data_IF_705876204446
#
_entry.id   IF_705876204446
#
_cell.length_a   1.000
_cell.length_b   1.000
_cell.length_c   1.000
_cell.angle_alpha   90.00
_cell.angle_beta   90.00
_cell.angle_gamma   90.00
#
_symmetry.space_group_name_H-M   'P 1'
#
loop_
_entity.id
_entity.type
_entity.pdbx_description
1 polymer ?
#
# COMPACT_ATOMS: atom_id res chain seq x y z
N UNK A 1 4.94 -11.39 13.03
CA UNK A 1 4.63 -12.52 12.29
C UNK A 1 5.95 -12.92 11.62
N UNK A 2 6.46 -12.17 11.15
CA UNK A 2 7.90 -12.44 9.93
C UNK A 2 8.79 -13.53 10.87
N UNK A 3 9.05 -13.32 11.50
CA UNK A 3 10.04 -13.75 13.08
C UNK A 3 9.52 -15.63 12.98
N UNK A 4 8.15 -15.50 13.62
CA UNK A 4 7.62 -16.97 13.60
C UNK A 4 7.35 -17.75 12.60
N UNK A 5 7.61 -17.09 11.14
CA UNK A 5 7.32 -17.81 10.17
C UNK A 5 8.09 -18.11 9.60
N UNK A 6 9.45 -17.46 9.12
CA UNK A 6 10.27 -17.35 8.44
C UNK A 6 11.67 -17.49 9.14
N UNK A 7 11.66 -17.66 10.20
CA UNK A 7 12.47 -17.00 11.35
C UNK A 7 13.71 -15.82 11.60
N UNK A 8 14.50 -15.90 12.23
CA UNK A 8 14.75 -14.52 12.77
C UNK A 8 15.69 -14.10 11.31
N UNK A 9 16.56 -14.50 10.96
CA UNK A 9 17.53 -13.44 9.51
C UNK A 9 16.74 -13.64 8.51
N UNK A 10 15.64 -14.18 7.99
CA UNK A 10 14.46 -14.11 6.79
C UNK A 10 13.99 -12.82 7.36
N UNK A 11 13.31 -12.70 8.89
CA UNK A 11 12.48 -11.30 8.73
C UNK A 11 13.32 -10.00 9.13
N UNK A 12 14.93 -10.24 9.59
CA UNK A 12 15.31 -9.47 9.67
C UNK A 12 16.01 -8.34 8.34
N UNK A 13 16.30 -9.72 7.13
CA UNK A 13 16.26 -9.04 5.77
C UNK A 13 14.88 -8.22 5.00
N UNK A 14 14.30 -9.11 5.54
CA UNK A 14 12.36 -8.49 5.05
C UNK A 14 12.61 -6.87 5.74
N UNK A 15 12.83 -6.58 6.61
CA UNK A 15 12.99 -4.89 7.32
C UNK A 15 13.70 -4.56 6.74
N UNK A 16 14.63 -4.78 6.78
CA UNK A 16 16.25 -4.28 6.19
C UNK A 16 15.35 -3.54 4.00
N UNK A 17 15.12 -4.25 3.74
CA UNK A 17 14.85 -4.50 2.47
C UNK A 17 13.63 -3.57 2.27
N UNK A 18 12.89 -3.34 3.14
CA UNK A 18 11.68 -2.70 3.05
C UNK A 18 12.01 -0.99 3.56
N UNK A 19 13.29 -0.77 4.24
CA UNK A 19 13.35 0.13 4.39
C UNK A 19 14.54 0.90 2.86
N UNK A 20 14.96 -0.19 2.43
CA UNK A 20 15.91 0.04 1.04
C UNK A 20 15.25 0.45 0.12
N UNK A 21 13.79 -0.47 0.24
CA UNK A 21 13.05 0.25 -0.58
C UNK A 21 12.27 1.56 -0.78
N UNK A 22 12.12 2.12 0.20
CA UNK A 22 11.87 3.36 0.75
C UNK A 22 13.28 4.55 0.00
N UNK A 23 14.15 4.09 0.19
CA UNK A 23 15.41 4.79 0.29
C UNK A 23 15.78 5.05 -1.43
N UNK A 24 15.92 3.59 -2.23
CA UNK A 24 15.72 3.19 -3.89
C UNK A 24 14.31 4.49 -4.40
N UNK A 25 13.47 4.55 -3.90
CA UNK A 25 12.28 5.17 -4.56
C UNK A 25 12.45 6.66 -4.30
N UNK A 26 13.19 7.02 -3.10
CA UNK A 26 13.35 8.94 -2.97
C UNK A 26 14.66 8.64 -3.69
N UNK A 27 15.28 7.71 -4.23
CA UNK A 27 16.82 8.16 -4.56
C UNK A 27 16.04 8.36 -6.22
N UNK A 28 15.79 7.26 -6.86
CA UNK A 28 14.84 7.18 -7.97
C UNK A 28 14.57 8.30 -8.58
N UNK A 29 13.55 9.33 -7.47
CA UNK A 29 12.83 10.38 -7.76
C UNK A 29 14.13 11.78 -7.80
N UNK A 30 14.52 11.83 -7.11
CA UNK A 30 15.71 12.89 -6.78
C UNK A 30 16.84 12.70 -7.88
N UNK A 31 17.90 11.65 -8.49
CA UNK A 31 18.47 11.08 -9.62
C UNK A 31 17.75 11.65 -11.10
N UNK A 32 16.46 11.01 -11.07
CA UNK A 32 15.88 11.47 -12.42
C UNK A 32 14.83 12.20 -12.34
N UNK A 33 15.49 13.52 -11.22
CA UNK A 33 14.37 15.31 -11.10
C UNK A 33 13.05 14.80 -11.76
N UNK A 34 12.42 13.41 -11.42
CA UNK A 34 10.75 13.50 -11.56
C UNK A 34 9.97 14.61 -10.50
N UNK A 35 9.42 15.02 -11.52
CA UNK A 35 8.67 16.31 -11.23
C UNK A 35 7.72 15.52 -10.79
N UNK A 36 7.05 15.07 -9.52
CA UNK A 36 5.91 14.22 -9.12
C UNK A 36 5.91 14.77 -7.24
N UNK A 37 5.91 16.40 -7.14
CA UNK A 37 5.62 16.83 -5.65
C UNK A 37 6.11 15.99 -4.72
N UNK A 38 7.14 15.26 -4.51
CA UNK A 38 7.95 14.53 -3.59
C UNK A 38 8.12 15.30 -2.49
N UNK A 39 7.60 15.29 -1.38
CA UNK A 39 7.53 15.62 -0.19
C UNK A 39 8.16 14.70 1.31
N UNK A 40 9.31 14.71 1.91
CA UNK A 40 9.65 13.75 3.41
C UNK A 40 8.88 14.65 4.06
N UNK A 41 7.61 14.54 4.29
CA UNK A 41 6.53 14.90 5.15
C UNK A 41 6.64 14.01 6.68
N UNK A 42 7.26 12.72 6.36
CA UNK A 42 6.51 12.21 7.79
C UNK A 42 5.64 11.49 7.28
N UNK A 43 5.63 10.41 8.52
CA UNK A 43 4.46 9.39 8.51
C UNK A 43 4.11 9.13 9.75
N UNK A 44 2.95 9.25 10.26
CA UNK A 44 2.38 9.23 11.68
C UNK A 44 1.46 8.16 11.97
N UNK A 45 1.73 6.98 12.65
CA UNK A 45 1.35 5.79 12.75
C UNK A 45 -0.13 5.73 14.10
N UNK A 46 -1.15 6.02 14.31
CA UNK A 46 -1.81 6.47 15.22
C UNK A 46 -2.56 5.38 15.83
N UNK A 47 -2.29 5.53 17.77
CA UNK A 47 -2.50 4.58 18.18
C UNK A 47 -4.00 5.01 18.27
N UNK A 48 -5.37 3.62 17.90
CA UNK A 48 -6.85 4.04 18.10
C UNK A 48 -7.23 3.53 19.71
N UNK A 49 -6.06 2.55 20.44
CA UNK A 49 -6.01 2.38 21.67
C UNK A 49 -4.89 2.79 22.61
N UNK A 50 -5.13 2.62 23.80
CA UNK A 50 -4.06 2.72 24.78
C UNK A 50 -2.46 1.21 24.42
N UNK A 51 -3.34 0.00 24.45
CA UNK A 51 -2.79 -1.05 24.41
C UNK A 51 -2.18 -0.81 22.78
N UNK A 52 -2.19 -0.71 22.03
CA UNK A 52 -1.93 -0.07 20.46
C UNK A 52 -0.50 0.26 20.61
N UNK A 53 -0.01 1.51 21.41
CA UNK A 53 0.87 2.73 21.86
C UNK A 53 2.09 1.62 22.36
N UNK A 54 1.98 0.97 23.27
CA UNK A 54 2.41 0.22 24.15
C UNK A 54 3.16 -1.22 23.20
N UNK A 55 2.39 -1.67 22.24
CA UNK A 55 2.58 -2.48 21.12
C UNK A 55 3.90 -1.77 20.25
N UNK A 56 3.17 -1.17 19.67
CA UNK A 56 4.02 0.04 18.82
C UNK A 56 5.47 0.11 19.26
N UNK A 57 5.71 0.91 20.59
CA UNK A 57 7.02 0.92 21.20
C UNK A 57 7.69 -0.26 21.32
N UNK A 58 7.01 -0.92 21.88
CA UNK A 58 7.97 -2.93 21.99
C UNK A 58 8.53 -3.20 20.83
N UNK A 59 7.55 -3.07 20.19
CA UNK A 59 7.87 -2.99 18.45
C UNK A 59 9.21 -2.20 17.74
N UNK A 60 9.06 -0.75 17.79
CA UNK A 60 9.92 0.10 17.70
C UNK A 60 11.52 -0.05 18.37
N UNK A 61 11.27 -0.77 19.58
CA UNK A 61 12.92 -1.33 20.11
C UNK A 61 13.26 -2.30 19.57
N UNK A 62 12.42 -3.39 18.86
CA UNK A 62 12.87 -4.77 18.64
C UNK A 62 13.33 -4.13 17.07
N UNK A 63 13.03 -3.55 16.35
CA UNK A 63 13.16 -3.30 14.81
C UNK A 63 14.52 -2.44 14.99
N UNK A 64 14.69 -1.34 15.95
CA UNK A 64 15.85 -0.38 15.99
C UNK A 64 17.19 -1.38 16.23
N UNK A 65 16.93 -2.58 16.73
CA UNK A 65 18.06 -3.82 17.41
C UNK A 65 18.24 -4.50 16.36
N UNK A 66 17.81 -4.56 14.86
CA UNK A 66 18.02 -4.92 14.06
C UNK A 66 18.26 -3.86 12.33
N UNK A 67 18.09 -2.75 12.79
CA UNK A 67 18.41 -1.54 11.55
C UNK A 67 18.14 -0.52 12.03
N UNK A 68 18.90 0.28 12.16
CA UNK A 68 18.91 1.89 12.56
C UNK A 68 18.05 2.60 11.38
N UNK A 69 16.89 3.14 12.03
CA UNK A 69 15.63 3.67 11.09
C UNK A 69 14.95 5.07 11.98
N UNK A 70 14.89 6.60 10.78
CA UNK A 70 14.23 7.50 11.92
C UNK A 70 12.98 7.25 12.30
N UNK A 71 12.99 6.56 13.29
CA UNK A 71 11.87 6.42 14.11
C UNK A 71 11.48 7.06 15.44
N UNK A 72 10.30 7.34 15.97
CA UNK A 72 10.23 7.79 17.31
C UNK A 72 8.45 7.47 18.36
N UNK A 73 8.66 7.53 19.23
CA UNK A 73 7.27 7.53 19.59
C UNK A 73 6.64 8.82 19.95
N UNK A 74 5.58 8.93 19.45
CA UNK A 74 4.56 10.24 20.05
C UNK A 74 3.57 10.15 21.08
N UNK A 75 3.89 11.03 22.16
CA UNK A 75 2.70 10.47 23.20
C UNK A 75 1.39 11.26 23.16
N UNK A 76 0.38 10.57 23.90
CA UNK A 76 -0.76 11.70 23.74
C UNK A 76 -0.97 12.94 23.62
N UNK A 77 -0.10 13.78 24.79
CA UNK A 77 -0.38 15.41 25.05
C UNK A 77 0.57 15.85 23.81
N UNK A 78 1.23 15.19 22.85
CA UNK A 78 2.26 15.95 21.50
C UNK A 78 1.22 15.75 20.55
N UNK A 79 0.59 14.92 20.52
CA UNK A 79 -0.23 14.60 19.37
C UNK A 79 -1.34 16.12 18.74
N UNK A 80 -1.40 17.10 19.47
CA UNK A 80 -2.06 18.25 18.91
C UNK A 80 -1.12 18.70 17.47
N UNK A 81 0.32 18.50 18.32
CA UNK A 81 1.40 19.34 17.09
C UNK A 81 1.39 18.45 15.73
N UNK A 82 0.89 17.30 15.45
CA UNK A 82 0.53 16.75 13.81
C UNK A 82 -1.00 16.41 13.49
N UNK A 83 -1.66 16.57 14.06
CA UNK A 83 -3.27 16.38 14.21
C UNK A 83 -4.55 17.28 15.28
N UNK A 84 -5.68 18.01 14.92
CA UNK A 84 -6.30 18.35 15.77
C UNK A 84 -7.75 17.46 15.78
N UNK A 85 -7.19 16.60 16.99
CA UNK A 85 -8.39 14.80 17.14
C UNK A 85 -7.72 14.50 18.47
N UNK A 86 -9.17 14.22 19.08
CA UNK A 86 -8.93 13.66 20.63
C UNK A 86 -8.93 12.01 20.35
N UNK A 87 -8.92 11.77 19.15
CA UNK A 87 -9.37 10.18 18.85
C UNK A 87 -8.01 9.00 19.06
N UNK A 88 -6.68 9.69 19.47
CA UNK A 88 -5.80 8.74 19.34
C UNK A 88 -4.81 9.12 20.51
N UNK A 89 -4.67 7.71 21.08
CA UNK A 89 -3.73 7.44 22.14
C UNK A 89 -1.80 7.54 21.88
N UNK A 90 -2.02 8.75 21.42
CA UNK A 90 -0.44 9.18 20.38
C UNK A 90 0.22 8.12 19.34
N UNK A 91 1.23 7.99 19.14
CA UNK A 91 1.61 7.09 17.78
C UNK A 91 2.80 6.87 17.59
N UNK A 92 3.18 6.02 16.48
CA UNK A 92 5.05 5.91 16.33
C UNK A 92 5.09 6.94 14.81
N UNK A 93 5.82 7.89 14.69
CA UNK A 93 6.31 8.57 13.71
C UNK A 93 7.48 8.05 12.86
N UNK A 94 7.23 8.09 11.47
CA UNK A 94 8.36 7.61 11.11
C UNK A 94 8.78 8.92 10.40
N UNK A 95 10.30 9.59 10.31
CA UNK A 95 10.75 11.05 9.94
C UNK A 95 11.15 10.58 8.09
N UNK A 96 11.40 9.64 7.62
CA UNK A 96 12.07 9.36 6.64
C UNK A 96 10.91 9.31 5.37
N UNK A 97 9.67 9.03 5.93
CA UNK A 97 8.41 8.94 5.27
C UNK A 97 8.22 10.12 4.32
N UNK A 98 7.59 9.67 2.88
CA UNK A 98 7.43 10.58 2.59
C UNK A 98 5.91 10.63 1.72
N UNK A 99 5.23 11.60 0.58
CA UNK A 99 4.27 11.45 -0.01
C UNK A 99 4.76 12.11 -1.65
N UNK A 100 3.99 11.59 -2.48
CA UNK A 100 3.97 11.57 -3.59
C UNK A 100 3.05 12.28 -4.20
N UNK A 101 2.68 12.75 -5.55
CA UNK A 101 1.57 13.00 -6.53
C UNK A 101 1.79 11.55 -6.98
N UNK A 102 0.94 10.72 -7.18
CA UNK A 102 1.05 9.52 -7.79
C UNK A 102 0.88 9.13 -9.13
N UNK A 103 0.05 9.45 -9.48
CA UNK A 103 -0.12 10.04 -11.24
C UNK A 103 1.23 10.94 -11.60
N UNK A 104 1.69 11.76 -10.85
CA UNK A 104 2.95 12.20 -11.97
C UNK A 104 3.82 11.45 -11.80
N UNK A 105 4.51 10.84 -10.58
CA UNK A 105 5.05 9.70 -10.03
C UNK A 105 5.11 8.69 -11.38
N UNK A 106 3.91 8.02 -11.42
CA UNK A 106 3.50 7.29 -12.41
C UNK A 106 4.24 7.79 -13.99
N UNK A 107 3.90 9.14 -14.48
CA UNK A 107 4.04 8.99 -15.80
C UNK A 107 6.28 9.95 -15.99
N UNK A 108 6.54 10.27 -14.61
CA UNK A 108 8.09 9.99 -15.01
C UNK A 108 8.55 8.81 -14.86
N UNK A 109 8.02 7.64 -14.16
CA UNK A 109 8.47 6.68 -14.02
C UNK A 109 8.47 5.87 -15.67
N UNK A 110 7.49 6.25 -16.66
CA UNK A 110 6.91 5.96 -18.52
C UNK A 110 7.98 6.73 -18.69
N UNK A 111 8.23 8.22 -18.30
CA UNK A 111 9.14 9.01 -19.05
C UNK A 111 10.36 8.53 -19.36
N UNK A 112 11.14 7.92 -18.65
CA UNK A 112 12.57 6.98 -17.87
C UNK A 112 12.32 6.16 -18.65
N UNK A 113 11.12 5.18 -18.44
CA UNK A 113 11.36 3.74 -19.55
C UNK A 113 11.27 4.11 -21.05
N UNK A 114 10.90 4.94 -21.56
CA UNK A 114 10.68 5.43 -22.97
C UNK A 114 11.53 5.80 -23.69
N UNK A 115 12.58 6.94 -22.45
CA UNK A 115 13.65 7.30 -22.93
C UNK A 115 14.84 5.95 -22.80
N UNK A 116 14.53 5.16 -21.87
CA UNK A 116 15.53 4.12 -21.88
C UNK A 116 15.28 3.27 -23.25
N UNK A 117 14.32 3.41 -24.19
CA UNK A 117 14.35 2.75 -25.51
C UNK A 117 12.80 1.88 -24.79
N UNK A 118 12.38 1.42 -24.01
CA UNK A 118 11.28 0.86 -23.61
C UNK A 118 10.01 0.82 -25.30
N UNK A 119 9.16 -0.09 -25.22
CA UNK A 119 8.06 0.25 -26.22
C UNK A 119 7.03 -0.04 -25.24
N UNK A 120 5.96 0.82 -24.83
CA UNK A 120 5.16 0.83 -23.68
C UNK A 120 3.46 0.74 -24.94
N UNK A 121 2.42 0.18 -25.13
CA UNK A 121 1.51 -0.39 -25.94
C UNK A 121 -0.07 -0.66 -25.10
N UNK A 122 -0.27 1.09 -24.82
CA UNK A 122 -1.58 1.18 -24.16
C UNK A 122 -3.05 0.56 -25.45
N UNK A 123 -3.75 0.06 -23.87
CA UNK A 123 -4.86 -0.64 -25.15
C UNK A 123 -4.77 -1.87 -25.38
N UNK A 124 -3.71 -2.83 -25.19
CA UNK A 124 -3.40 -3.76 -25.26
C UNK A 124 -3.36 -4.95 -24.32
N UNK A 125 -5.09 -5.63 -24.11
CA UNK A 125 -5.14 -6.12 -22.93
C UNK A 125 -4.55 -7.57 -23.07
N UNK A 126 -3.29 -8.15 -22.25
CA UNK A 126 -3.26 -9.66 -22.92
C UNK A 126 -3.73 -10.70 -22.08
N UNK A 127 -4.19 -11.42 -23.10
CA UNK A 127 -5.41 -12.36 -22.78
C UNK A 127 -4.60 -13.85 -22.13
N UNK A 128 -3.24 -14.46 -23.09
CA UNK A 128 -3.01 -15.26 -22.73
C UNK A 128 -1.53 -15.23 -22.79
N UNK A 129 -0.60 -16.01 -22.16
CA UNK A 129 1.04 -15.97 -21.86
C UNK A 129 1.46 -17.45 -22.35
N UNK A 130 1.49 -18.27 -23.42
CA UNK A 130 2.01 -19.45 -24.04
C UNK A 130 3.94 -19.85 -23.86
N UNK A 131 3.99 -20.61 -23.35
CA UNK A 131 5.45 -21.05 -23.16
C UNK A 131 5.29 -22.06 -24.77
N UNK A 132 6.79 -21.59 -25.65
CA UNK A 132 6.86 -22.06 -26.56
C UNK A 132 8.07 -23.36 -26.40
N UNK A 133 8.17 -24.66 -27.12
CA UNK A 133 8.55 -25.40 -27.04
C UNK A 133 10.38 -25.15 -27.35
N UNK A 134 10.49 -24.41 -27.96
CA UNK A 134 11.68 -23.89 -28.56
C UNK A 134 12.79 -22.45 -27.93
N UNK A 135 12.56 -22.19 -26.45
CA UNK A 135 12.15 -21.54 -25.29
C UNK A 135 11.61 -19.89 -26.24
N UNK A 136 10.95 -19.46 -24.86
CA UNK A 136 10.76 -18.19 -25.11
C UNK A 136 9.06 -18.47 -25.07
N UNK A 137 8.37 -17.02 -25.78
CA UNK A 137 6.98 -17.37 -24.83
C UNK A 137 6.31 -16.46 -26.06
N UNK A 138 4.75 -16.50 -26.48
CA UNK A 138 4.00 -15.93 -27.08
C UNK A 138 2.89 -15.16 -26.44
N UNK A 139 2.83 -14.09 -26.10
CA UNK A 139 1.97 -13.19 -25.33
C UNK A 139 1.17 -12.75 -26.51
N UNK A 140 -0.20 -13.24 -26.28
CA UNK A 140 -1.30 -12.67 -27.05
C UNK A 140 -2.03 -11.80 -26.37
N UNK A 141 -2.46 -10.85 -27.11
CA UNK A 141 -3.93 -9.82 -27.20
C UNK A 141 -4.25 -9.95 -27.49
N UNK A 142 -5.76 -8.47 -27.60
CA UNK A 142 -7.15 -9.56 -28.28
C UNK A 142 -7.01 -9.17 -29.79
N UNK A 143 -6.25 -8.36 -30.51
CA UNK A 143 -5.84 -8.27 -31.52
C UNK A 143 -4.51 -8.33 -32.33
N UNK A 144 -3.15 -9.51 -31.67
CA UNK A 144 -2.29 -9.34 -31.58
C UNK A 144 -0.94 -10.13 -30.49
N UNK A 145 -0.03 -10.48 -31.36
CA UNK A 145 0.72 -11.42 -30.81
C UNK A 145 2.01 -10.95 -31.04
N UNK A 146 2.63 -11.16 -29.47
CA UNK A 146 4.60 -10.77 -29.20
C UNK A 146 5.08 -12.15 -28.81
N UNK A 147 5.87 -12.35 -29.87
CA UNK A 147 7.13 -13.48 -29.39
C UNK A 147 7.91 -12.55 -28.49
N UNK A 148 8.46 -13.24 -27.79
CA UNK A 148 9.42 -12.85 -26.75
C UNK A 148 10.52 -14.24 -25.84
N UNK A 149 11.56 -13.49 -25.20
CA UNK A 149 11.99 -14.43 -24.84
C UNK A 149 11.95 -14.70 -23.17
N UNK A 150 11.65 -13.40 -22.65
CA UNK A 150 11.05 -14.04 -21.33
C UNK A 150 10.03 -12.90 -20.93
N UNK A 151 9.14 -13.15 -20.01
CA UNK A 151 7.74 -12.27 -19.43
C UNK A 151 8.26 -11.90 -17.91
N UNK A 152 7.54 -10.96 -17.91
CA UNK A 152 7.50 -10.17 -16.32
C UNK A 152 6.04 -10.01 -16.34
N UNK A 153 5.51 -10.74 -14.93
CA UNK A 153 4.28 -10.23 -14.66
C UNK A 153 4.19 -9.29 -13.42
N UNK A 154 3.82 -7.95 -13.48
CA UNK A 154 3.96 -6.74 -13.12
C UNK A 154 2.00 -6.24 -12.91
N UNK A 155 0.93 -7.02 -13.22
CA UNK A 155 -0.24 -7.21 -12.85
C UNK A 155 -1.16 -7.10 -11.34
N UNK A 156 -0.28 -7.49 -10.48
CA UNK A 156 -0.65 -7.04 -9.29
C UNK A 156 -2.21 -7.26 -9.09
N UNK A 157 -2.50 -6.54 -8.11
CA UNK A 157 -4.38 -7.08 -8.10
C UNK A 157 -5.51 -6.82 -9.54
N UNK A 158 -4.75 -6.83 -10.62
CA UNK A 158 -5.80 -7.06 -11.10
C UNK A 158 -5.20 -8.15 -12.57
N UNK A 159 -4.38 -9.03 -11.51
CA UNK A 159 -4.23 -10.27 -11.94
C UNK A 159 -5.60 -10.80 -12.55
N UNK A 160 -5.98 -10.88 -13.70
CA UNK A 160 -6.95 -12.30 -13.94
C UNK A 160 -6.64 -13.65 -13.95
N UNK A 161 -7.52 -14.34 -13.74
CA UNK A 161 -7.68 -15.87 -13.88
C UNK A 161 -7.22 -17.05 -15.14
N UNK A 162 -7.59 -15.68 -16.47
CA UNK A 162 -7.88 -16.02 -17.82
C UNK A 162 -6.67 -15.76 -18.15
N UNK A 163 -5.40 -15.05 -17.35
CA UNK A 163 -3.92 -14.78 -17.48
C UNK A 163 -3.40 -15.61 -17.25
N UNK A 164 -3.33 -16.05 -15.72
CA UNK A 164 -2.64 -16.68 -14.76
C UNK A 164 -3.73 -17.88 -13.59
N UNK A 165 -4.10 -18.44 -14.10
CA UNK A 165 -4.29 -19.08 -13.00
C UNK A 165 -3.81 -19.28 -11.82
N UNK A 166 -2.24 -19.29 -11.57
CA UNK A 166 -1.38 -19.14 -10.57
C UNK A 166 -1.63 -18.31 -9.98
N UNK A 167 -1.09 -17.01 -10.62
CA UNK A 167 -0.57 -15.90 -9.62
C UNK A 167 -2.58 -15.84 -9.26
N UNK A 168 -3.57 -15.55 -9.67
CA UNK A 168 -5.01 -15.19 -9.72
C UNK A 168 -5.44 -16.03 -7.89
N UNK A 169 -4.79 -17.10 -8.00
CA UNK A 169 -5.20 -17.93 -6.44
C UNK A 169 -4.04 -17.17 -5.45
N UNK A 170 -3.61 -16.70 -5.91
CA UNK A 170 -2.72 -16.00 -4.79
C UNK A 170 -2.10 -14.65 -4.45
N UNK A 171 -3.05 -14.38 -4.84
CA UNK A 171 -3.12 -12.41 -5.26
C UNK A 171 -4.88 -11.96 -4.94
N UNK A 172 -5.14 -11.60 -3.79
CA UNK A 172 -6.38 -11.26 -3.62
C UNK A 172 -6.12 -9.48 -4.04
N UNK A 173 -7.36 -9.21 -4.49
CA UNK A 173 -7.30 -8.00 -5.15
C UNK A 173 -8.18 -7.19 -4.39
N UNK A 174 -7.90 -6.21 -3.37
CA UNK A 174 -9.00 -6.21 -2.06
C UNK A 174 -9.08 -4.33 -2.73
N UNK A 175 -10.37 -4.01 -2.83
CA UNK A 175 -10.44 -2.69 -2.95
C UNK A 175 -10.51 -2.02 -1.95
N UNK A 176 -9.79 -0.54 -1.94
CA UNK A 176 -9.46 0.53 -1.82
C UNK A 176 -10.16 1.81 -2.20
N UNK A 177 -10.55 2.75 -0.91
CA UNK A 177 -11.56 3.71 -1.86
C UNK A 177 -10.60 5.03 -1.41
N UNK A 178 -10.66 5.88 -1.96
CA UNK A 178 -10.20 7.29 -1.58
C UNK A 178 -11.32 8.80 -1.70
N UNK A 179 -11.16 9.52 -0.93
CA UNK A 179 -12.03 10.22 -1.22
C UNK A 179 -11.19 12.23 -0.54
N UNK A 180 -11.72 13.26 -1.30
CA UNK A 180 -11.00 14.40 -1.35
C UNK A 180 -12.16 15.41 -1.32
N UNK A 181 -12.01 16.43 -0.41
CA UNK A 181 -13.06 17.23 -0.19
C UNK A 181 -12.85 18.46 -1.23
N UNK A 182 -14.17 19.43 -1.42
CA UNK A 182 -12.72 20.77 -1.88
C UNK A 182 -12.27 21.41 -1.03
N UNK A 183 -12.23 22.69 -1.75
CA UNK A 183 -11.02 23.63 -1.66
C UNK A 183 -11.34 24.38 -0.17
N UNK A 184 -10.56 23.74 1.14
CA UNK A 184 -11.13 24.30 2.82
C UNK A 184 -10.36 25.86 2.91
N UNK A 185 -9.61 25.27 1.94
CA UNK A 185 -8.24 26.98 2.67
C UNK A 185 -6.92 26.14 3.13
N UNK A 186 -5.75 26.56 3.10
CA UNK A 186 -4.86 26.30 3.38
C UNK A 186 -4.51 26.45 5.47
N UNK A 187 -5.50 27.41 5.17
CA UNK A 187 -5.70 27.38 7.11
C UNK A 187 -6.12 26.58 7.74
N UNK A 188 -7.35 26.04 7.24
CA UNK A 188 -7.83 25.08 7.60
C UNK A 188 -7.14 23.86 7.77
N UNK A 189 -6.65 23.74 6.57
CA UNK A 189 -6.22 22.34 6.59
C UNK A 189 -4.73 22.48 7.53
N UNK A 190 -3.96 23.18 7.51
CA UNK A 190 -3.30 23.41 8.40
C UNK A 190 -3.18 23.32 10.05
N UNK A 191 -5.25 23.58 10.25
CA UNK A 191 -5.16 23.50 12.00
C UNK A 191 -5.90 22.49 11.97
N UNK A 192 -6.01 21.47 10.71
CA UNK A 192 -6.65 20.44 11.12
C UNK A 192 -5.30 19.33 11.16
N UNK A 193 -4.17 19.89 10.33
CA UNK A 193 -3.27 18.51 10.14
C UNK A 193 -1.97 19.64 10.41
N UNK A 194 -1.53 20.27 11.38
CA UNK A 194 -0.37 21.31 11.36
C UNK A 194 1.01 20.44 11.33
N UNK A 195 0.86 19.28 11.36
CA UNK A 195 2.41 18.71 10.81
C UNK A 195 2.61 17.76 9.90
N UNK A 196 1.33 18.33 8.69
CA UNK A 196 1.19 17.96 7.18
C UNK A 196 1.49 16.82 6.77
N UNK A 197 1.80 15.84 8.01
CA UNK A 197 1.98 14.60 7.67
C UNK A 197 1.55 13.43 7.26
N UNK A 198 1.31 12.25 6.43
CA UNK A 198 1.13 11.57 6.51
C UNK A 198 0.47 10.50 7.39
N UNK A 199 -0.56 10.63 7.80
CA UNK A 199 -1.46 9.97 8.51
C UNK A 199 -2.08 8.19 8.15
N UNK A 200 -1.97 6.80 9.03
CA UNK A 200 -2.36 5.65 9.00
C UNK A 200 -2.68 5.40 10.57
N UNK A 201 -3.81 4.66 10.83
CA UNK A 201 -4.33 4.27 11.96
C UNK A 201 -4.32 2.98 12.49
N UNK A 202 -4.29 2.40 13.63
CA UNK A 202 -3.77 1.35 13.88
C UNK A 202 -5.73 0.34 14.11
N UNK A 203 -6.48 0.88 13.58
CA UNK A 203 -8.21 0.17 13.45
C UNK A 203 -8.30 -0.74 12.81
N UNK A 204 -8.82 -2.04 12.32
CA UNK A 204 -8.91 -3.00 11.54
C UNK A 204 -9.38 -2.52 10.06
N UNK A 205 -10.19 -2.07 10.17
CA UNK A 205 -10.98 -0.78 8.72
C UNK A 205 -9.79 0.08 9.44
N UNK A 206 -8.25 0.42 9.01
CA UNK A 206 -7.72 1.95 9.22
C UNK A 206 -7.72 2.88 8.69
N UNK A 207 -8.14 4.01 8.65
CA UNK A 207 -8.01 5.10 7.79
C UNK A 207 -6.26 5.77 7.27
N UNK A 208 -6.10 6.20 5.85
CA UNK A 208 -5.12 6.76 5.50
C UNK A 208 -5.40 8.21 5.29
N UNK A 209 -4.68 9.20 5.73
CA UNK A 209 -5.44 10.34 4.84
C UNK A 209 -4.09 11.89 5.17
N UNK A 210 -3.77 12.43 4.49
CA UNK A 210 -3.18 13.56 4.54
C UNK A 210 -3.71 14.85 3.24
N UNK A 211 -2.78 15.80 4.13
CA UNK A 211 -3.07 16.93 3.07
C UNK A 211 -2.77 16.75 1.98
N UNK A 212 -3.47 17.34 0.38
CA UNK A 212 -3.33 16.94 -0.79
C UNK A 212 -1.57 17.86 -0.89
N UNK A 213 -1.26 18.04 -2.08
CA UNK A 213 -0.13 18.37 -2.31
C UNK A 213 -0.52 19.94 -2.55
N UNK A 214 -1.28 20.47 -3.03
CA UNK A 214 -1.98 22.04 -2.96
C UNK A 214 -1.64 22.48 -1.41
N UNK A 215 -2.03 21.81 -0.12
CA UNK A 215 -2.42 21.99 1.05
C UNK A 215 -3.37 22.10 1.02
N UNK A 216 -4.86 22.45 0.30
CA UNK A 216 -5.83 23.27 0.55
C UNK A 216 -7.23 22.39 1.02
N UNK A 217 -6.75 21.39 0.70
CA UNK A 217 -7.43 19.78 0.68
C UNK A 217 -7.60 18.86 1.31
N UNK A 218 -8.05 17.72 2.10
CA UNK A 218 -7.65 16.29 2.57
C UNK A 218 -8.30 15.39 1.23
N UNK A 219 -7.21 14.38 1.89
CA UNK A 219 -7.89 12.91 0.95
C UNK A 219 -7.55 12.40 2.06
N UNK A 220 -8.53 11.37 1.99
CA UNK A 220 -8.68 10.42 3.56
C UNK A 220 -9.36 9.00 1.90
N UNK A 221 -8.23 7.92 2.52
CA UNK A 221 -8.28 6.28 2.52
C UNK A 221 -9.15 5.42 3.45
N UNK A 222 -9.71 4.66 2.84
CA UNK A 222 -9.93 3.40 3.46
C UNK A 222 -10.68 2.25 3.14
N UNK A 223 -10.82 0.98 3.49
CA UNK A 223 -11.25 0.04 2.93
C UNK A 223 -12.67 -0.34 3.62
N UNK A 224 -13.88 0.88 2.69
CA UNK A 224 -15.13 1.20 2.88
C UNK A 224 -15.97 -0.02 3.23
N UNK A 225 -15.24 -1.16 1.56
CA UNK A 225 -15.88 -2.55 1.70
C UNK A 225 -14.21 -3.95 1.33
N UNK A 226 -14.46 -4.70 1.39
CA UNK A 226 -13.76 -5.87 0.95
C UNK A 226 -13.99 -6.51 -0.05
N UNK A 227 -15.45 -6.06 -0.66
CA UNK A 227 -15.44 -6.22 -2.26
C UNK A 227 -15.95 -5.28 -2.79
N UNK A 228 -15.87 -5.60 -4.27
CA UNK A 228 -16.11 -4.53 -5.04
C UNK A 228 -17.61 -3.87 -5.14
N UNK A 229 -17.66 -2.42 -4.88
CA UNK A 229 -18.71 -1.73 -4.62
C UNK A 229 -18.26 -0.65 -5.24
N UNK A 230 -18.88 0.10 -5.47
CA UNK A 230 -18.86 1.49 -6.57
C UNK A 230 -18.34 2.60 -6.01
N UNK A 231 -17.49 3.58 -6.14
CA UNK A 231 -17.01 4.71 -5.74
C UNK A 231 -18.55 5.40 -4.54
N UNK A 232 -19.66 5.71 -5.50
CA UNK A 232 -20.50 6.07 -4.97
C UNK A 232 -21.28 5.78 -3.73
N UNK A 233 -21.04 4.06 -3.80
CA UNK A 233 -22.14 3.73 -2.70
C UNK A 233 -20.68 3.44 -1.65
N UNK A 234 -19.31 4.00 -1.75
CA UNK A 234 -18.51 3.81 -0.75
C UNK A 234 -18.65 5.27 -0.03
N UNK A 235 -18.98 6.24 -0.66
CA UNK A 235 -19.31 7.46 -0.15
C UNK A 235 -19.47 7.86 1.02
N UNK A 236 -20.82 7.14 1.55
CA UNK A 236 -21.28 7.62 2.32
C UNK A 236 -19.94 7.49 3.94
N UNK A 237 -19.58 5.85 3.72
CA UNK A 237 -18.88 5.16 4.67
C UNK A 237 -17.29 6.38 5.04
N UNK A 238 -16.70 6.68 3.79
CA UNK A 238 -15.94 7.28 4.03
C UNK A 238 -16.04 9.11 4.43
N UNK A 239 -16.83 9.76 4.26
CA UNK A 239 -17.49 10.47 4.81
C UNK A 239 -17.68 10.45 6.61
N UNK A 240 -18.20 9.23 6.90
CA UNK A 240 -18.58 9.23 8.10
C UNK A 240 -17.28 9.10 8.62
N UNK A 241 -16.32 8.42 8.29
CA UNK A 241 -14.68 8.10 8.86
C UNK A 241 -14.27 9.70 8.95
N UNK A 242 -14.30 10.45 7.91
CA UNK A 242 -13.56 11.93 7.72
C UNK A 242 -13.90 12.93 8.63
N UNK A 243 -15.84 12.76 9.09
CA UNK A 243 -16.69 13.43 10.30
C UNK A 243 -15.71 13.17 11.27
N UNK A 244 -15.93 11.56 11.51
CA UNK A 244 -15.03 10.81 13.28
C UNK A 244 -13.81 11.88 13.38
N UNK A 245 -13.13 11.57 12.30
CA UNK A 245 -11.66 12.39 12.57
C UNK A 245 -11.66 13.59 12.70
N UNK A 246 -12.51 14.52 12.24
CA UNK A 246 -12.36 15.75 12.09
C UNK A 246 -14.08 16.61 12.10
N UNK A 247 -14.82 16.17 13.48
CA UNK A 247 -15.94 17.18 13.22
C UNK A 247 -16.36 18.10 12.47
N UNK A 248 -15.42 19.53 12.70
CA UNK A 248 -15.48 20.67 11.80
C UNK A 248 -15.71 20.68 10.80
N UNK A 249 -15.13 19.22 9.88
CA UNK A 249 -15.47 19.29 8.29
C UNK A 249 -16.92 18.22 8.16
N UNK A 250 -17.58 18.26 8.84
CA UNK A 250 -19.36 18.09 8.80
C UNK A 250 -20.04 19.49 8.02
N UNK A 251 -20.76 18.83 6.86
CA UNK A 251 -21.23 19.83 5.75
C UNK A 251 -20.51 19.92 4.92
N UNK A 252 -18.93 19.88 4.99
CA UNK A 252 -18.20 20.04 4.08
C UNK A 252 -18.12 18.88 2.42
N UNK A 253 -18.45 18.89 1.48
CA UNK A 253 -18.46 19.02 -0.04
C UNK A 253 -17.08 17.78 -0.01
N UNK A 254 -17.52 16.45 -0.97
CA UNK A 254 -16.23 15.80 -1.52
C UNK A 254 -16.07 16.05 -2.68
N UNK A 255 -15.05 16.70 -2.93
CA UNK A 255 -14.35 17.00 -4.69
C UNK A 255 -14.35 15.55 -5.55
N UNK A 256 -14.04 14.43 -5.19
CA UNK A 256 -13.67 13.67 -5.99
C UNK A 256 -13.72 11.98 -4.56
N UNK A 257 -14.49 11.19 -5.55
CA UNK A 257 -14.40 9.66 -4.62
C UNK A 257 -14.07 8.81 -6.04
N UNK A 258 -13.08 7.80 -5.52
CA UNK A 258 -12.18 6.84 -6.61
C UNK A 258 -12.21 5.21 -6.29
N UNK A 259 -11.88 4.49 -7.20
CA UNK A 259 -11.47 3.56 -6.22
C UNK A 259 -10.31 2.29 -6.83
N UNK A 260 -9.94 1.32 -6.84
CA UNK A 260 -8.94 0.70 -7.16
C UNK A 260 -8.98 -0.56 -6.44
N UNK A 261 -7.97 -2.11 -7.02
CA UNK A 261 -7.62 -2.90 -6.31
C UNK A 261 -5.97 -3.19 -6.05
N UNK A 262 -6.06 -2.93 -4.51
CA UNK A 262 -4.72 -3.36 -4.03
C UNK A 262 -4.61 -5.35 -4.29
N UNK A 263 -3.47 -5.20 -4.82
CA UNK A 263 -3.05 -6.58 -4.50
C UNK A 263 -2.62 -7.42 -2.88
N UNK A 264 -3.04 -8.27 -2.65
CA UNK A 264 -2.30 -8.53 -1.26
C UNK A 264 -2.25 -9.97 -1.34
N UNK A 265 -1.02 -10.44 -0.81
CA UNK A 265 -0.74 -11.74 -0.50
C UNK A 265 -1.13 -12.68 0.65
N UNK A 266 -1.55 -13.99 1.08
CA UNK A 266 -1.78 -14.76 2.22
C UNK A 266 -0.89 -14.41 3.14
N UNK A 267 0.65 -14.22 2.59
CA UNK A 267 1.99 -13.68 3.49
C UNK A 267 1.56 -12.20 4.26
N UNK A 268 1.21 -11.65 3.42
CA UNK A 268 1.11 -10.02 3.27
C UNK A 268 2.24 -9.68 3.15
N UNK A 269 3.39 -10.23 2.38
CA UNK A 269 4.64 -9.36 2.34
C UNK A 269 4.38 -9.31 0.89
N UNK A 270 5.64 -8.74 0.00
CA UNK A 270 5.92 -8.96 -1.58
C UNK A 270 6.71 -9.59 -1.91
N UNK A 271 5.61 -10.05 -3.57
CA UNK A 271 7.30 -11.37 -4.03
C UNK A 271 7.36 -11.21 -5.55
N UNK A 272 8.49 -11.72 -5.37
CA UNK A 272 9.15 -11.90 -6.84
C UNK A 272 9.50 -13.31 -7.01
N UNK A 273 8.94 -14.12 -7.80
CA UNK A 273 9.14 -15.09 -8.40
C UNK A 273 9.46 -15.93 -10.04
N UNK A 274 9.67 -17.02 -9.87
CA UNK A 274 9.37 -17.33 -11.16
C UNK A 274 8.11 -19.28 -11.44
N UNK A 275 7.42 -18.63 -12.38
CA UNK A 275 6.90 -20.29 -12.32
C UNK A 275 6.68 -20.64 -13.89
N UNK A 276 7.43 -21.40 -13.78
CA UNK A 276 7.27 -21.84 -15.50
C UNK A 276 8.23 -21.34 -16.69
N UNK A 277 9.01 -20.61 -15.86
CA UNK A 277 9.85 -19.47 -16.83
C UNK A 277 9.33 -18.26 -16.99
N UNK A 278 7.38 -18.08 -16.58
CA UNK A 278 7.18 -16.37 -15.90
C UNK A 278 7.32 -15.81 -14.79
N UNK A 279 7.72 -14.48 -15.23
CA UNK A 279 8.90 -14.26 -13.82
C UNK A 279 7.53 -13.00 -13.51
N UNK A 280 7.52 -13.08 -12.03
CA UNK A 280 6.26 -12.39 -11.38
C UNK A 280 6.81 -11.26 -9.82
N UNK A 281 6.28 -10.09 -10.35
CA UNK A 281 6.51 -9.03 -9.23
C UNK A 281 5.17 -8.22 -9.09
N UNK A 282 4.86 -8.78 -7.20
CA UNK A 282 3.52 -8.34 -7.25
C UNK A 282 3.22 -8.69 -5.37
N UNK A 283 2.07 -8.22 -5.18
CA UNK A 283 1.62 -8.65 -3.64
C UNK A 283 1.94 -7.80 -2.81
N UNK A 284 2.08 -6.90 -2.93
CA UNK A 284 2.85 -5.57 -2.27
C UNK A 284 2.49 -4.62 -0.88
N UNK A 285 0.63 -5.56 -0.77
CA UNK A 285 -0.31 -5.53 0.05
C UNK A 285 -0.34 -3.70 0.96
N UNK A 286 -0.48 -2.82 -0.07
CA UNK A 286 -0.40 -1.25 -0.01
C UNK A 286 0.89 -0.70 0.07
N UNK A 287 1.78 -0.87 -0.12
CA UNK A 287 3.02 -0.48 0.24
C UNK A 287 3.46 -0.68 -1.35
N UNK A 288 2.43 -0.19 -2.44
CA UNK A 288 3.06 -0.25 -3.84
C UNK A 288 3.85 1.11 -4.11
N UNK A 289 3.43 2.17 -3.73
CA UNK A 289 4.64 3.29 -4.59
C UNK A 289 5.61 3.29 -3.97
N UNK A 290 6.25 2.20 -3.03
CA UNK A 290 8.18 2.53 -2.84
C UNK A 290 8.38 1.34 -3.13
N UNK A 291 7.33 0.05 -3.22
CA UNK A 291 8.03 -1.39 -3.05
C UNK A 291 8.04 -1.64 -4.59
N UNK A 292 7.48 -1.18 -5.63
CA UNK A 292 6.99 -1.69 -7.12
C UNK A 292 7.99 -1.31 -7.62
N UNK A 293 9.08 0.07 -7.67
CA UNK A 293 10.17 0.57 -8.44
C UNK A 293 11.11 -0.61 -8.21
N UNK A 294 11.29 -0.55 -6.78
CA UNK A 294 12.29 -1.44 -5.85
C UNK A 294 11.89 -2.83 -6.40
N UNK A 295 11.19 -3.43 -6.19
CA UNK A 295 10.94 -5.01 -6.72
C UNK A 295 10.86 -5.46 -8.35
N UNK A 296 10.62 -3.84 -9.31
CA UNK A 296 10.99 -3.52 -10.62
C UNK A 296 12.46 -4.04 -11.31
N UNK A 297 13.48 -3.42 -10.32
CA UNK A 297 14.55 -3.33 -10.28
C UNK A 297 15.21 -4.46 -9.97
N UNK A 298 14.64 -5.36 -8.57
CA UNK A 298 15.21 -6.61 -8.73
C UNK A 298 14.71 -7.69 -9.61
N UNK A 299 13.05 -7.52 -9.68
CA UNK A 299 12.85 -8.43 -11.21
C UNK A 299 13.93 -8.46 -12.48
N UNK A 300 14.43 -6.91 -12.75
CA UNK A 300 15.13 -6.84 -13.83
C UNK A 300 16.56 -7.37 -13.75
N UNK A 301 17.23 -7.23 -12.53
CA UNK A 301 18.36 -7.97 -12.08
C UNK A 301 17.88 -9.88 -12.39
N UNK A 302 16.81 -10.09 -12.09
CA UNK A 302 16.64 -11.30 -11.33
C UNK A 302 16.69 -12.49 -13.33
N UNK A 303 15.81 -10.81 -14.14
CA UNK A 303 15.96 -11.73 -15.41
C UNK A 303 17.13 -11.95 -16.18
N UNK A 304 18.16 -11.03 -15.66
CA UNK A 304 19.18 -10.56 -16.40
C UNK A 304 20.10 -11.83 -15.91
N UNK A 305 20.33 -11.91 -14.45
CA UNK A 305 20.91 -13.16 -13.68
C UNK A 305 20.28 -14.48 -12.88
N UNK A 306 19.31 -15.26 -13.90
CA UNK A 306 18.31 -16.01 -13.02
C UNK A 306 18.76 -16.96 -11.97
N UNK A 307 20.09 -17.10 -12.03
CA UNK A 307 20.79 -18.28 -10.93
C UNK A 307 21.08 -17.17 -9.76
N UNK A 308 21.13 -16.42 -9.84
CA UNK A 308 21.47 -15.58 -8.57
C UNK A 308 19.97 -14.75 -7.68
N UNK A 309 20.16 -14.60 -6.28
CA UNK A 309 19.05 -14.41 -5.43
C UNK A 309 19.63 -12.87 -5.43
N UNK A 310 18.26 -12.43 -5.38
CA UNK A 310 18.75 -10.45 -5.83
C UNK A 310 17.36 -10.03 -4.46
N UNK A 311 16.66 -10.41 -4.06
CA UNK A 311 16.06 -10.42 -2.84
C UNK A 311 15.75 -11.28 -2.24
N UNK A 312 15.30 -11.14 -0.83
CA UNK A 312 14.41 -11.93 0.01
C UNK A 312 13.35 -11.82 0.18
N UNK A 313 12.85 -11.41 -0.90
CA UNK A 313 11.19 -11.75 -1.39
C UNK A 313 10.86 -12.91 -2.47
N UNK A 314 12.15 -13.30 -2.65
CA UNK A 314 11.85 -14.95 -3.28
C UNK A 314 11.96 -15.92 -2.44
N UNK A 315 12.48 -15.81 -1.42
CA UNK A 315 11.66 -16.66 0.05
C UNK A 315 10.66 -16.65 0.76
N UNK A 316 9.96 -15.91 0.16
CA UNK A 316 8.77 -15.35 0.63
C UNK A 316 7.72 -15.80 -0.10
N UNK A 317 7.06 -17.38 -0.49
CA UNK A 317 6.60 -18.05 -1.53
C UNK A 317 5.39 -17.68 -1.58
N UNK A 318 4.40 -17.25 -2.55
CA UNK A 318 3.10 -17.13 -2.74
C UNK A 318 2.06 -18.19 -2.34
N UNK A 319 1.91 -17.95 -1.10
CA UNK A 319 0.84 -18.52 -0.52
C UNK A 319 -0.60 -19.35 -1.53
N UNK A 320 -1.30 -20.08 -1.38
CA UNK A 320 -2.99 -20.11 -1.83
C UNK A 320 -3.38 -20.88 -0.28
N UNK A 321 -5.12 -20.58 -0.62
CA UNK A 321 -6.09 -21.56 0.56
C UNK A 321 -6.56 -22.30 -0.57
N UNK A 322 -7.20 -23.49 -0.08
CA UNK A 322 -7.97 -24.21 -0.53
C UNK A 322 -9.30 -24.04 -1.09
N UNK A 323 -9.90 -23.07 -0.32
CA UNK A 323 -11.36 -22.21 -0.62
C UNK A 323 -10.87 -21.29 -1.52
N UNK A 324 -9.75 -20.87 -2.06
CA UNK A 324 -9.51 -19.54 -3.14
C UNK A 324 -9.59 -19.98 -4.61
N UNK A 325 -10.25 -19.79 -5.15
CA UNK A 325 -9.26 -19.97 -6.40
C UNK A 325 -9.93 -18.76 -7.86
N UNK A 326 -9.14 -17.22 -7.10
CA UNK A 326 -8.97 -16.17 -7.68
C UNK A 326 -10.26 -14.89 -7.44
N UNK A 327 -11.05 -15.60 -7.09
CA UNK A 327 -12.34 -14.52 -6.74
C UNK A 327 -12.92 -14.94 -5.19
N UNK A 328 -12.75 -13.60 -4.59
CA UNK A 328 -12.24 -13.58 -3.13
C UNK A 328 -13.67 -13.87 -2.51
N UNK A 329 -14.81 -14.51 -2.66
CA UNK A 329 -16.02 -14.44 -2.09
C UNK A 329 -16.22 -14.36 -0.84
N UNK A 330 -15.00 -14.99 -0.16
CA UNK A 330 -15.45 -14.68 1.88
C UNK A 330 -14.38 -13.47 2.06
N UNK A 331 -14.15 -12.54 1.32
CA UNK A 331 -14.00 -11.09 1.77
C UNK A 331 -15.64 -10.37 2.20
N UNK A 332 -16.40 -10.47 2.36
CA UNK A 332 -17.64 -9.86 2.42
C UNK A 332 -17.78 -10.11 4.20
N UNK A 333 -17.72 -11.59 4.18
CA UNK A 333 -17.99 -12.73 5.35
C UNK A 333 -16.48 -11.67 6.48
N UNK A 334 -14.89 -11.35 6.11
CA UNK A 334 -14.10 -10.78 6.71
C UNK A 334 -14.28 -9.51 7.19
N UNK A 335 -15.11 -8.81 5.97
CA UNK A 335 -15.57 -7.66 6.14
C UNK A 335 -16.52 -6.91 7.48
N UNK A 336 -17.90 -8.28 7.73
CA UNK A 336 -18.46 -7.87 8.63
C UNK A 336 -17.53 -8.57 9.60
N UNK A 337 -16.78 -9.13 10.23
CA UNK A 337 -16.00 -9.62 11.23
C UNK A 337 -15.17 -8.44 11.90
N UNK A 338 -14.36 -7.56 10.95
CA UNK A 338 -13.85 -6.64 10.78
C UNK A 338 -14.47 -5.24 11.52
N UNK A 339 -15.77 -5.48 11.16
CA UNK A 339 -16.93 -4.36 11.10
C UNK A 339 -17.20 -4.68 13.15
N UNK A 340 -17.38 -5.87 13.63
CA UNK A 340 -18.03 -6.31 14.74
C UNK A 340 -16.73 -5.74 15.93
N UNK A 341 -15.27 -5.91 15.48
CA UNK A 341 -13.96 -5.69 16.13
C UNK A 341 -13.81 -4.23 16.49
N UNK A 342 -13.80 -3.49 15.25
CA UNK A 342 -14.23 -1.90 15.17
C UNK A 342 -14.83 -1.50 16.34
N UNK A 343 -16.31 -1.92 16.54
CA UNK A 343 -17.44 -1.70 17.53
C UNK A 343 -16.66 -1.81 18.58
N UNK A 344 -16.79 -3.19 18.91
CA UNK A 344 -16.03 -3.40 20.21
C UNK A 344 -15.24 -2.83 20.74
N UNK A 345 -14.22 -2.39 19.96
CA UNK A 345 -12.69 -1.78 20.03
C UNK A 345 -13.33 -0.35 20.55
N UNK A 346 -14.61 0.35 19.93
CA UNK A 346 -15.23 1.60 19.86
C UNK A 346 -15.91 1.51 21.45
N UNK A 347 -16.50 0.65 21.65
CA UNK A 347 -17.10 0.92 23.18
C UNK A 347 -15.96 0.84 23.85
N UNK A 348 -15.02 -0.08 23.99
CA UNK A 348 -13.71 -0.19 25.19
C UNK A 348 -13.20 1.08 24.80
N UNK A 349 -12.97 1.88 23.77
CA UNK A 349 -12.27 3.55 23.81
C UNK A 349 -13.19 3.93 24.59
N UNK A 350 -14.60 4.24 24.41
CA UNK A 350 -15.63 5.30 25.21
C UNK A 350 -15.73 4.78 26.77
N UNK A 351 -15.21 3.42 26.99
CA UNK A 351 -15.48 3.02 28.26
C UNK A 351 -14.23 3.57 28.95
N UNK A 352 -13.14 4.51 28.47
CA UNK A 352 -11.44 4.32 28.67
C UNK A 352 -11.45 5.63 28.93
N UNK A 353 -12.37 6.39 28.15
CA UNK A 353 -12.45 7.99 28.01
C UNK A 353 -13.54 8.36 29.16
N UNK A 354 -14.51 7.91 29.14
CA UNK A 354 -15.27 8.58 30.82
C UNK A 354 -14.80 8.20 32.04
N UNK A 355 -13.51 7.05 32.31
CA UNK A 355 -12.83 6.86 33.15
C UNK A 355 -11.56 7.82 33.41
N UNK A 356 -11.07 8.92 32.66
CA UNK A 356 -10.28 10.02 32.44
C UNK A 356 -10.90 10.84 32.66
#
# INVERSE_FOLDING_TARGET
QAKKKYGEVIAAEIHKEANASLAFTSNLIEENNIDCEFNVCGRLRTSWLPKDQVSMSDNLQKLKAIDDFNSKMIDPDMMSKSIKTELYFGGQFYQDHGSVQPRKFHYGLLKLALEAGAKVFGNKLVVKVNKLKQNGFDVLTSNSKIHCKQVLMATNGYTRPSLSKYLARRVLPVPSFVITTVDIGKDKVQTLLPGGHCMVETRKRYCYYRPTPCGTRIMLGTRAAMHSISAEEALPTLRKMLIEIFPSLEGVEISHCWTGFTGFTFSQLPNLSVNKGVYSALGYCGNGVAMAPYLGHMAALKMLNPDQKVTVFEETPLQTRPYYYGKPWFLPIASAYFRAFDLLDYYRRTKLIKKI
#
